data_IF_720728157262
#
_entry.id   IF_720728157262
#
_cell.length_a   1.000
_cell.length_b   1.000
_cell.length_c   1.000
_cell.angle_alpha   90.00
_cell.angle_beta   90.00
_cell.angle_gamma   90.00
#
_symmetry.space_group_name_H-M   'P 1'
#
loop_
_entity.id
_entity.type
_entity.pdbx_description
1 polymer ?
#
# COMPACT_ATOMS: atom_id res chain seq x y z
N UNK A 1 -4.00 -15.69 -9.43
CA UNK A 1 -3.22 -14.52 -8.77
C UNK A 1 -4.55 -13.81 -7.92
N UNK A 2 -5.76 -12.92 -8.60
CA UNK A 2 -6.15 -12.75 -7.71
C UNK A 2 -6.84 -13.34 -6.80
N UNK A 3 -7.75 -14.64 -7.13
CA UNK A 3 -8.56 -15.54 -5.98
C UNK A 3 -7.48 -15.95 -4.58
N UNK A 4 -6.02 -16.14 -5.35
CA UNK A 4 -5.41 -15.96 -3.69
C UNK A 4 -4.82 -15.57 -3.27
N UNK A 5 -4.63 -14.42 -3.88
CA UNK A 5 -4.40 -13.26 -2.96
C UNK A 5 -5.36 -13.06 -1.72
N UNK A 6 -6.87 -13.08 -2.67
CA UNK A 6 -8.02 -12.71 -1.28
C UNK A 6 -8.20 -13.81 -0.59
N UNK A 7 -7.85 -14.97 -0.90
CA UNK A 7 -7.69 -16.18 -0.38
C UNK A 7 -6.88 -16.37 1.18
N UNK A 8 -5.59 -16.27 0.79
CA UNK A 8 -4.25 -16.17 1.33
C UNK A 8 -4.20 -14.65 2.08
N UNK A 9 -4.41 -13.48 1.98
CA UNK A 9 -4.21 -12.05 2.53
C UNK A 9 -2.92 -11.80 2.17
N UNK A 10 -2.22 -12.58 1.86
CA UNK A 10 -0.67 -12.48 1.28
C UNK A 10 -0.10 -13.72 0.89
N UNK A 11 0.37 -13.08 -0.56
CA UNK A 11 0.83 -14.02 -1.46
C UNK A 11 2.12 -13.68 -2.54
N UNK A 12 2.96 -14.75 -1.90
CA UNK A 12 3.86 -14.77 -3.10
C UNK A 12 4.29 -14.92 -4.18
N UNK A 13 4.56 -14.14 -5.21
CA UNK A 13 4.88 -14.60 -6.52
C UNK A 13 6.01 -14.28 -7.05
N UNK A 14 6.02 -14.27 -8.53
CA UNK A 14 7.35 -13.55 -9.11
C UNK A 14 6.81 -12.35 -9.28
N UNK A 15 8.16 -11.13 -8.84
CA UNK A 15 8.17 -10.20 -9.01
C UNK A 15 7.31 -8.98 -9.97
N UNK A 16 7.45 -9.28 -11.34
CA UNK A 16 6.91 -8.77 -12.17
C UNK A 16 5.02 -8.97 -12.04
N UNK A 17 4.81 -10.61 -11.96
CA UNK A 17 3.30 -10.93 -11.63
C UNK A 17 2.88 -9.68 -10.18
N UNK A 18 3.41 -10.02 -9.29
CA UNK A 18 2.90 -8.97 -8.19
C UNK A 18 3.16 -7.63 -8.72
N UNK A 19 3.74 -7.19 -9.38
CA UNK A 19 3.46 -5.95 -9.74
C UNK A 19 2.57 -5.21 -10.60
N UNK A 20 2.16 -6.65 -11.68
CA UNK A 20 1.36 -6.57 -12.78
C UNK A 20 -0.60 -6.93 -11.94
N UNK A 21 -0.25 -8.01 -11.14
CA UNK A 21 -1.49 -8.21 -10.02
C UNK A 21 -1.96 -6.51 -8.99
N UNK A 22 -1.26 -5.86 -8.66
CA UNK A 22 -1.38 -4.85 -8.00
C UNK A 22 -2.64 -3.78 -8.28
N UNK A 23 -2.49 -3.23 -9.69
CA UNK A 23 -3.44 -2.16 -10.21
C UNK A 23 -5.03 -3.08 -9.92
N UNK A 24 -5.00 -4.50 -10.42
CA UNK A 24 -6.35 -4.96 -10.39
C UNK A 24 -7.11 -5.52 -8.96
N UNK A 25 -5.87 -5.54 -8.33
CA UNK A 25 -6.66 -5.74 -6.86
C UNK A 25 -6.96 -4.52 -6.18
N UNK A 26 -6.00 -3.44 -6.64
CA UNK A 26 -6.71 -1.99 -5.85
C UNK A 26 -7.90 -1.74 -6.21
N UNK A 27 -8.21 -2.40 -7.93
CA UNK A 27 -8.99 -1.69 -8.82
C UNK A 27 -10.41 -2.15 -8.56
N UNK A 28 -10.04 -3.35 -7.76
CA UNK A 28 -11.33 -4.70 -7.49
C UNK A 28 -12.02 -3.88 -6.15
N UNK A 29 -11.02 -3.70 -5.27
CA UNK A 29 -11.52 -3.27 -3.86
C UNK A 29 -12.23 -1.58 -4.28
N UNK A 30 -11.16 -1.18 -4.97
CA UNK A 30 -12.35 0.24 -5.42
C UNK A 30 -13.91 0.36 -5.76
N UNK A 31 -14.32 -0.55 -6.26
CA UNK A 31 -15.48 -0.79 -7.05
C UNK A 31 -16.13 -1.47 -5.88
N UNK A 32 -15.65 -2.47 -4.97
CA UNK A 32 -16.61 -2.54 -3.76
C UNK A 32 -17.02 -1.73 -2.86
N UNK A 33 -15.69 -0.51 -2.39
CA UNK A 33 -15.77 0.40 -1.69
C UNK A 33 -16.86 1.61 -2.15
N UNK A 34 -16.06 2.34 -3.39
CA UNK A 34 -17.36 2.88 -4.00
C UNK A 34 -18.75 2.82 -4.47
N UNK A 35 -18.75 1.41 -4.68
CA UNK A 35 -20.36 0.99 -5.64
C UNK A 35 -20.74 0.20 -4.92
N UNK A 36 -20.45 -0.89 -3.93
CA UNK A 36 -20.83 -1.24 -2.89
C UNK A 36 -21.38 -2.76 -3.94
N UNK A 37 -22.16 -3.84 -2.58
CA UNK A 37 -22.19 -4.88 -3.83
C UNK A 37 -23.52 -4.92 -4.40
N UNK A 38 -24.36 -3.84 -4.77
CA UNK A 38 -25.60 -3.75 -5.21
C UNK A 38 -25.36 -3.43 -6.59
N UNK A 39 -24.22 -3.11 -6.77
CA UNK A 39 -24.04 -2.86 -8.28
C UNK A 39 -23.82 -3.76 -9.07
N UNK A 40 -24.57 -4.00 -10.15
CA UNK A 40 -24.63 -5.13 -10.83
C UNK A 40 -23.22 -5.37 -11.55
N UNK A 41 -22.69 -4.08 -12.50
CA UNK A 41 -21.12 -4.60 -13.00
C UNK A 41 -20.08 -4.57 -11.74
N UNK A 42 -20.40 -4.01 -10.82
CA UNK A 42 -19.12 -4.50 -9.42
C UNK A 42 -19.39 -5.85 -9.38
N UNK A 43 -20.77 -6.11 -8.90
CA UNK A 43 -20.72 -8.01 -9.19
C UNK A 43 -19.84 -8.84 -10.52
N UNK A 44 -20.03 -8.34 -11.63
CA UNK A 44 -19.57 -8.46 -12.84
C UNK A 44 -18.51 -8.69 -12.74
N UNK A 45 -17.51 -8.18 -12.20
CA UNK A 45 -16.10 -7.32 -12.28
C UNK A 45 -15.62 -8.94 -10.80
N UNK A 46 -16.33 -8.71 -9.68
CA UNK A 46 -15.74 -9.82 -8.95
C UNK A 46 -15.92 -10.91 -9.55
N UNK A 47 -16.98 -11.66 -9.88
CA UNK A 47 -17.23 -12.78 -10.31
C UNK A 47 -16.10 -13.24 -11.30
N UNK A 48 -16.09 -12.33 -11.97
CA UNK A 48 -15.04 -12.69 -13.30
C UNK A 48 -13.45 -12.33 -12.94
N UNK A 49 -13.00 -11.74 -11.68
CA UNK A 49 -11.58 -11.95 -11.32
C UNK A 49 -11.53 -12.70 -10.24
N UNK A 50 -12.80 -13.16 -9.34
CA UNK A 50 -12.42 -14.12 -8.21
C UNK A 50 -13.28 -15.36 -9.03
N UNK A 51 -12.51 -16.14 -9.04
CA UNK A 51 -13.32 -17.90 -9.49
C UNK A 51 -13.89 -18.44 -8.34
N UNK A 52 -13.73 -18.70 -7.15
CA UNK A 52 -14.28 -18.96 -5.90
C UNK A 52 -15.01 -18.34 -5.24
N UNK A 53 -16.44 -19.17 -5.22
CA UNK A 53 -17.52 -18.45 -4.34
C UNK A 53 -17.32 -18.19 -2.93
N UNK A 54 -16.74 -18.94 -2.05
CA UNK A 54 -16.36 -18.85 -0.94
C UNK A 54 -15.66 -16.84 -0.27
N UNK A 55 -15.04 -16.90 -1.93
CA UNK A 55 -14.16 -15.90 -1.61
C UNK A 55 -14.75 -14.59 -2.18
N UNK A 56 -15.87 -15.02 -3.00
CA UNK A 56 -16.50 -13.19 -3.33
C UNK A 56 -17.64 -12.85 -2.27
N UNK A 57 -17.81 -13.62 -1.41
CA UNK A 57 -18.77 -13.23 -0.43
C UNK A 57 -17.90 -12.48 0.67
N UNK A 58 -16.43 -13.21 0.86
CA UNK A 58 -15.53 -12.35 1.96
C UNK A 58 -15.02 -11.05 1.65
N UNK A 59 -14.91 -11.06 0.15
CA UNK A 59 -14.82 -10.02 -0.35
C UNK A 59 -15.58 -8.72 -0.07
N UNK A 60 -17.05 -8.89 -0.30
CA UNK A 60 -17.63 -8.02 0.22
C UNK A 60 -18.25 -7.92 1.79
N UNK A 61 -18.14 -9.06 2.47
CA UNK A 61 -18.45 -8.77 3.92
C UNK A 61 -17.36 -8.65 4.60
N UNK A 62 -15.91 -8.95 4.75
CA UNK A 62 -14.58 -8.62 5.25
C UNK A 62 -13.97 -7.52 4.74
N UNK A 63 -13.56 -7.31 3.37
CA UNK A 63 -12.89 -6.38 2.41
C UNK A 63 -13.15 -5.28 2.26
N UNK A 64 -14.17 -5.15 1.37
CA UNK A 64 -15.07 -3.96 1.21
C UNK A 64 -15.04 -2.77 2.47
N UNK A 65 -16.20 -3.41 3.70
CA UNK A 65 -15.59 -3.19 5.01
C UNK A 65 -14.71 -2.79 5.82
N UNK A 66 -13.50 -3.30 5.68
CA UNK A 66 -11.92 -3.54 6.20
C UNK A 66 -11.35 -1.98 5.81
N UNK A 67 -11.79 -1.71 4.31
CA UNK A 67 -10.96 -0.49 3.57
C UNK A 67 -12.25 0.63 3.44
N UNK A 68 -12.84 0.52 4.27
CA UNK A 68 -13.91 1.93 3.81
C UNK A 68 -13.46 3.06 3.99
N UNK A 69 -13.00 3.22 5.48
CA UNK A 69 -12.46 4.73 5.55
C UNK A 69 -10.82 4.92 5.17
N UNK A 70 -9.96 3.96 4.64
CA UNK A 70 -8.82 4.22 3.98
C UNK A 70 -8.90 4.92 2.85
N UNK A 71 -8.08 5.83 2.40
CA UNK A 71 -8.04 6.23 0.59
C UNK A 71 -7.19 4.99 0.15
N UNK A 72 -5.83 4.36 0.66
CA UNK A 72 -5.35 3.90 -0.23
C UNK A 72 -3.96 3.80 -0.14
N UNK A 73 -2.95 3.42 -0.38
CA UNK A 73 -3.05 2.03 -0.57
C UNK A 73 -3.74 0.65 -0.06
N UNK A 74 -4.21 -0.15 -0.69
CA UNK A 74 -5.12 -1.35 0.25
C UNK A 74 -4.11 -2.46 -0.09
N UNK A 75 -2.84 -2.75 -0.22
CA UNK A 75 -2.40 -3.19 -0.75
C UNK A 75 -0.83 -2.52 -0.68
N UNK A 76 0.21 -3.71 0.18
CA UNK A 76 1.47 -3.41 0.49
C UNK A 76 2.46 -4.77 -0.82
N UNK A 77 3.64 -4.15 -1.23
CA UNK A 77 4.53 -4.93 -2.09
C UNK A 77 5.73 -4.70 -1.78
N UNK A 78 6.60 -5.95 -1.28
CA UNK A 78 7.92 -6.11 -1.22
C UNK A 78 8.75 -7.07 -2.15
N UNK A 79 9.94 -6.83 -2.27
CA UNK A 79 11.00 -7.83 -2.85
C UNK A 79 11.59 -8.35 -2.21
N UNK A 80 11.46 -9.68 -2.30
CA UNK A 80 11.92 -10.73 -1.98
C UNK A 80 13.35 -11.11 -2.02
N UNK A 81 14.95 -11.36 -1.31
CA UNK A 81 15.72 -11.74 -1.90
C UNK A 81 15.34 -13.46 -2.99
N UNK A 82 16.34 -13.80 -3.58
CA UNK A 82 16.04 -14.77 -4.50
C UNK A 82 16.92 -16.10 -3.38
N UNK A 83 16.06 -16.82 -3.42
CA UNK A 83 16.94 -18.29 -3.03
C UNK A 83 17.91 -19.30 -3.81
N UNK A 84 19.28 -19.18 -3.60
CA UNK A 84 20.39 -19.24 -4.56
C UNK A 84 20.45 -20.66 -5.10
N UNK A 85 19.57 -22.01 -4.22
CA UNK A 85 18.76 -23.10 -5.14
C UNK A 85 17.85 -22.67 -5.82
N UNK A 86 16.91 -22.25 -6.20
CA UNK A 86 15.91 -22.18 -6.89
C UNK A 86 15.94 -21.33 -8.02
N UNK A 87 17.08 -20.45 -8.46
CA UNK A 87 17.24 -19.73 -9.69
C UNK A 87 17.58 -18.24 -9.64
N UNK A 88 17.59 -17.35 -10.39
CA UNK A 88 17.76 -16.67 -10.10
C UNK A 88 16.60 -15.80 -11.05
N UNK A 89 15.21 -15.04 -9.74
CA UNK A 89 14.42 -14.67 -10.14
C UNK A 89 13.23 -14.25 -8.95
N UNK A 90 13.49 -12.69 -9.61
CA UNK A 90 13.29 -11.78 -8.34
C UNK A 90 11.59 -12.19 -8.00
N UNK A 91 11.21 -12.51 -6.78
CA UNK A 91 10.30 -12.64 -5.69
C UNK A 91 9.54 -11.50 -5.20
N UNK A 92 8.36 -11.30 -5.27
CA UNK A 92 7.78 -10.25 -4.82
C UNK A 92 6.77 -10.84 -3.40
N UNK A 93 6.28 -10.23 -2.45
CA UNK A 93 5.02 -10.66 -1.71
C UNK A 93 4.16 -9.46 -1.47
N UNK A 94 3.02 -9.67 -2.06
CA UNK A 94 1.92 -9.04 -1.97
C UNK A 94 1.20 -9.36 -0.96
N UNK A 95 0.77 -7.90 -0.45
CA UNK A 95 -0.50 -8.23 0.84
C UNK A 95 -1.58 -7.04 1.26
N UNK A 96 -2.49 -7.78 1.37
CA UNK A 96 -3.77 -6.79 1.55
C UNK A 96 -3.34 -6.37 3.51
N UNK A 97 -3.35 -4.78 3.46
CA UNK A 97 -3.03 -3.72 4.51
C UNK A 97 -4.27 -4.78 5.55
N UNK A 98 -3.58 -5.17 7.00
CA UNK A 98 -4.14 -4.91 7.92
C UNK A 98 -4.73 -6.40 7.95
N UNK A 99 -4.13 -7.58 6.86
CA UNK A 99 -4.24 -8.93 7.40
C UNK A 99 -3.58 -9.41 9.26
N UNK A 100 -3.90 -11.11 9.57
CA UNK A 100 -3.49 -10.80 10.68
C UNK A 100 -2.34 -11.48 10.71
N UNK A 101 -1.59 -11.98 9.64
CA UNK A 101 -0.05 -12.09 10.08
C UNK A 101 1.21 -11.33 10.69
N UNK A 102 2.25 -11.45 11.28
CA UNK A 102 3.15 -10.66 11.53
C UNK A 102 3.51 -10.08 10.50
N UNK A 103 3.80 -8.64 10.91
CA UNK A 103 3.98 -7.59 9.79
C UNK A 103 5.50 -8.28 9.32
N UNK A 104 5.83 -7.81 7.39
CA UNK A 104 6.67 -7.94 7.14
C UNK A 104 8.26 -7.18 7.90
N UNK A 105 8.98 -7.39 8.25
CA UNK A 105 10.10 -6.74 9.06
C UNK A 105 10.79 -5.47 7.47
N UNK A 106 10.64 -4.69 7.76
CA UNK A 106 11.17 -3.79 6.76
C UNK A 106 12.35 -3.44 7.72
N UNK A 107 13.60 -3.43 7.54
CA UNK A 107 15.04 -2.75 7.72
C UNK A 107 15.13 -1.53 7.97
N UNK A 108 14.10 -0.81 8.62
CA UNK A 108 14.45 0.67 8.75
C UNK A 108 15.70 1.39 9.21
N UNK A 109 16.70 1.75 8.36
CA UNK A 109 17.42 2.21 8.72
C UNK A 109 17.42 3.57 9.61
N UNK A 110 17.41 3.99 10.76
CA UNK A 110 17.18 4.93 11.29
C UNK A 110 18.80 6.68 10.97
N UNK A 111 18.65 6.91 10.00
CA UNK A 111 19.21 7.96 9.26
C UNK A 111 19.29 9.27 9.82
N UNK A 112 18.49 9.02 11.01
CA UNK A 112 17.76 10.94 11.39
C UNK A 112 19.54 11.51 11.97
N UNK A 113 20.68 10.72 12.26
CA UNK A 113 21.89 10.98 13.24
C UNK A 113 23.03 11.62 11.82
N UNK A 114 22.51 10.96 10.80
CA UNK A 114 23.87 10.99 9.61
C UNK A 114 24.21 12.46 9.28
N UNK A 115 25.02 12.50 9.49
CA UNK A 115 25.92 14.17 9.17
C UNK A 115 25.04 15.24 7.92
N UNK A 116 24.97 14.71 6.90
CA UNK A 116 23.83 15.48 5.83
C UNK A 116 22.30 15.58 6.46
N UNK A 117 21.67 14.38 7.13
CA UNK A 117 20.49 14.76 7.82
C UNK A 117 20.05 15.62 8.67
N UNK A 118 21.93 15.48 9.57
CA UNK A 118 21.25 16.60 10.66
C UNK A 118 21.65 18.12 10.25
N UNK A 119 22.42 18.27 9.02
CA UNK A 119 22.97 19.07 8.53
C UNK A 119 21.64 20.32 7.60
N UNK A 120 20.83 19.26 6.74
CA UNK A 120 19.73 19.29 6.49
C UNK A 120 18.77 20.30 7.04
N UNK A 121 18.35 19.49 8.82
CA UNK A 121 17.11 19.58 9.18
C UNK A 121 17.77 21.07 10.02
N UNK A 122 18.96 21.21 10.17
CA UNK A 122 19.40 22.68 10.85
C UNK A 122 18.70 23.77 9.93
N UNK A 123 19.55 23.59 8.55
CA UNK A 123 19.25 24.38 7.16
C UNK A 123 17.97 25.01 6.95
N UNK A 124 17.01 23.57 7.12
CA UNK A 124 15.47 24.03 6.95
C UNK A 124 15.01 24.65 8.68
N UNK A 125 15.70 24.75 9.78
CA UNK A 125 15.22 25.34 10.74
C UNK A 125 15.89 27.20 10.50
N UNK A 126 16.94 27.32 9.91
CA UNK A 126 17.10 28.43 9.78
C UNK A 126 16.35 28.98 8.75
N UNK A 127 15.97 28.84 8.14
CA UNK A 127 14.82 29.34 6.74
C UNK A 127 13.89 29.66 7.45
N UNK A 128 13.46 28.63 8.05
CA UNK A 128 12.04 29.14 8.57
C UNK A 128 12.34 29.85 9.60
N UNK A 129 12.76 29.81 10.11
CA UNK A 129 12.71 31.72 11.29
C UNK A 129 13.29 32.48 10.92
N UNK A 130 13.92 32.82 9.46
CA UNK A 130 14.18 34.19 8.89
C UNK A 130 13.13 34.15 8.01
N UNK A 131 11.93 33.32 7.25
CA UNK A 131 10.86 33.53 7.25
C UNK A 131 9.65 34.16 8.14
N UNK A 132 9.79 33.72 9.17
CA UNK A 132 8.76 34.33 10.25
C UNK A 132 9.09 35.54 10.47
N UNK A 133 10.53 35.99 10.85
CA UNK A 133 10.93 37.46 10.88
C UNK A 133 10.61 37.90 9.53
N UNK A 134 10.77 37.81 8.56
CA UNK A 134 10.20 38.77 7.68
C UNK A 134 9.23 39.24 7.53
N UNK A 135 8.06 37.48 7.61
CA UNK A 135 6.68 37.61 7.83
C UNK A 135 6.18 38.82 9.14
N UNK A 136 6.87 38.82 10.03
CA UNK A 136 6.50 39.62 11.43
C UNK A 136 6.78 41.35 11.12
N UNK A 137 7.98 41.23 10.26
CA UNK A 137 8.33 42.50 10.21
C UNK A 137 7.55 43.63 8.69
N UNK A 138 7.27 42.33 7.79
CA UNK A 138 6.11 42.91 6.76
C UNK A 138 4.63 43.25 8.02
N UNK A 139 3.86 42.64 8.84
CA UNK A 139 3.10 42.86 9.52
C UNK A 139 3.34 44.20 10.36
N UNK A 140 3.86 44.72 10.50
CA UNK A 140 4.65 45.55 11.78
C UNK A 140 4.84 46.95 10.95
N UNK A 141 4.87 46.76 9.58
CA UNK A 141 5.56 47.93 8.62
C UNK A 141 4.06 48.56 8.34
N UNK A 142 2.71 47.72 8.42
CA UNK A 142 1.44 48.49 7.70
C UNK A 142 0.55 48.71 9.14
#
# INVERSE_FOLDING_TARGET
MCSTLFREERAEFRYHRAVELRPYAERLLQFGIFRGPNDPYTKEMVNWWIMDGDIREKFFEVYVPRFREKEGPFTSLYLIQDDPSEGHYDRGVIELNGNPYPPIVIEEMDHSHNLLNVLLKNAIYQQMSNLQIQHADIISAK
#
